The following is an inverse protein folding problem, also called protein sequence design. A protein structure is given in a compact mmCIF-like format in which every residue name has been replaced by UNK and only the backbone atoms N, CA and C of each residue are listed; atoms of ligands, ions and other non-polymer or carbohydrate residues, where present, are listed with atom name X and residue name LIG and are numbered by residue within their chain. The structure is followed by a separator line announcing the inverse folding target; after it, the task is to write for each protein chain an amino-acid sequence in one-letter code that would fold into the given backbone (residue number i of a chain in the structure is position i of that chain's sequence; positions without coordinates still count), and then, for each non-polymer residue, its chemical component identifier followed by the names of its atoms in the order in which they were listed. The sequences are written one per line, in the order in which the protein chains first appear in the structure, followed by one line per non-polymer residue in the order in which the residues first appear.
data_IF_098704468753
#
_entry.id   IF_098704468753
#
_cell.length_a   1.000
_cell.length_b   1.000
_cell.length_c   1.000
_cell.angle_alpha   90.00
_cell.angle_beta   90.00
_cell.angle_gamma   90.00
#
_symmetry.space_group_name_H-M   'P 1'
#
loop_
_entity.id
_entity.type
_entity.pdbx_description
1 polymer ?
#
# COMPACT_ATOMS: atom_id res chain seq x y z
N UNK A 1 2.01 -23.17 18.22
CA UNK A 1 2.27 -21.75 17.32
C UNK A 1 1.54 -21.90 16.09
N UNK A 2 0.44 -21.35 15.37
CA UNK A 2 0.19 -21.22 13.91
C UNK A 2 1.01 -19.70 13.47
N UNK A 3 2.02 -20.43 12.45
CA UNK A 3 2.58 -18.82 11.64
C UNK A 3 1.49 -18.54 10.73
N UNK A 4 0.80 -17.39 11.09
CA UNK A 4 -0.47 -16.80 9.88
C UNK A 4 0.86 -15.69 9.41
N UNK A 5 0.74 -16.02 7.65
CA UNK A 5 1.65 -15.17 6.81
C UNK A 5 0.59 -13.39 6.71
N UNK A 6 1.04 -12.93 7.47
CA UNK A 6 0.33 -11.49 7.63
C UNK A 6 0.42 -10.68 6.28
N UNK A 7 -0.13 -9.46 5.77
CA UNK A 7 0.01 -9.10 4.42
C UNK A 7 -0.39 -7.71 4.75
N UNK A 8 0.98 -6.90 4.80
CA UNK A 8 0.88 -5.14 4.51
C UNK A 8 0.50 -4.68 3.13
N UNK A 9 -0.29 -3.54 3.40
CA UNK A 9 -0.14 -2.72 2.56
C UNK A 9 -0.36 -1.48 2.30
N UNK A 10 0.37 -0.41 2.19
CA UNK A 10 0.40 0.97 1.73
C UNK A 10 0.23 1.36 0.69
N UNK A 11 -0.30 2.50 0.57
CA UNK A 11 -0.83 3.05 -0.41
C UNK A 11 -0.57 4.53 0.10
N UNK A 12 -0.25 5.36 -1.30
CA UNK A 12 0.24 6.50 -1.37
C UNK A 12 -0.02 7.49 -2.68
N UNK A 13 -0.27 8.42 -2.48
CA UNK A 13 -0.55 9.61 -3.51
C UNK A 13 0.63 11.21 -3.67
N UNK A 14 0.89 11.47 -4.92
CA UNK A 14 1.76 12.54 -4.85
C UNK A 14 1.23 13.48 -5.68
N UNK A 15 2.19 14.63 -5.26
CA UNK A 15 1.97 15.52 -6.01
C UNK A 15 2.23 15.85 -7.38
N UNK A 16 3.63 15.11 -7.81
CA UNK A 16 4.63 14.76 -8.86
C UNK A 16 5.06 13.31 -9.06
N UNK A 17 5.59 13.18 -10.32
CA UNK A 17 5.90 12.18 -10.65
C UNK A 17 7.45 11.84 -9.79
N UNK A 18 8.81 12.98 -9.77
CA UNK A 18 9.75 12.73 -9.00
C UNK A 18 9.59 12.46 -7.78
N UNK A 19 8.59 13.06 -7.11
CA UNK A 19 7.82 12.57 -5.24
C UNK A 19 7.70 11.13 -5.10
N UNK A 20 7.02 10.82 -5.81
CA UNK A 20 6.37 9.59 -5.54
C UNK A 20 7.68 8.43 -6.43
N UNK A 21 8.49 8.85 -7.03
CA UNK A 21 9.82 7.70 -7.81
C UNK A 21 10.78 8.00 -6.58
N UNK A 22 10.84 8.94 -5.67
CA UNK A 22 11.83 8.92 -4.74
C UNK A 22 11.49 8.45 -3.46
N UNK A 23 10.32 8.36 -3.29
CA UNK A 23 9.50 7.96 -2.00
C UNK A 23 9.62 5.99 -2.58
N UNK A 24 9.10 5.64 -3.79
CA UNK A 24 9.24 4.13 -4.41
C UNK A 24 10.33 3.52 -4.05
N UNK A 25 11.77 4.53 -4.41
CA UNK A 25 12.96 4.49 -4.00
C UNK A 25 13.34 4.14 -2.84
N UNK A 26 13.16 4.72 -1.79
CA UNK A 26 13.27 4.70 -0.33
C UNK A 26 12.35 3.46 0.30
N UNK A 27 11.41 3.31 0.06
CA UNK A 27 9.95 1.85 0.60
C UNK A 27 10.86 0.81 -0.13
N UNK A 28 11.76 0.79 -1.32
CA UNK A 28 12.50 -0.58 -1.42
C UNK A 28 13.10 -1.07 -1.33
N UNK A 29 14.53 0.26 -0.32
CA UNK A 29 15.37 0.08 0.56
C UNK A 29 15.37 -0.65 1.90
N UNK A 30 13.40 -0.36 2.25
CA UNK A 30 13.21 -0.77 3.38
C UNK A 30 12.22 -2.29 3.40
N UNK A 31 12.39 -2.72 2.13
CA UNK A 31 12.02 -3.83 1.96
C UNK A 31 10.53 -3.78 1.69
N UNK A 32 10.26 -3.08 1.51
CA UNK A 32 8.23 -3.03 0.84
C UNK A 32 9.04 -3.48 -0.37
N UNK A 33 8.19 -4.15 -1.67
CA UNK A 33 7.99 -4.50 -2.92
C UNK A 33 6.92 -3.08 -3.10
N UNK A 34 7.07 -3.06 -4.24
CA UNK A 34 6.10 -2.40 -5.07
C UNK A 34 5.27 -3.35 -5.73
N UNK A 35 3.74 -2.82 -5.59
CA UNK A 35 2.82 -3.11 -6.65
C UNK A 35 2.02 -2.82 -7.67
N UNK A 36 2.65 -1.34 -7.36
CA UNK A 36 1.62 -0.36 -9.02
C UNK A 36 2.52 0.89 -8.56
N UNK A 37 3.04 1.66 -9.52
CA UNK A 37 2.95 2.95 -10.21
C UNK A 37 2.00 3.65 -11.41
N UNK A 38 1.45 4.20 -10.84
CA UNK A 38 0.45 4.51 -12.12
C UNK A 38 -0.10 6.37 -12.08
N UNK A 39 -0.22 7.12 -12.85
CA UNK A 39 -1.52 8.30 -12.96
C UNK A 39 -2.62 7.88 -13.11
N UNK A 40 -3.00 7.93 -11.84
CA UNK A 40 -4.58 7.55 -12.01
C UNK A 40 -5.46 8.66 -11.73
N UNK A 41 -6.77 8.37 -11.81
CA UNK A 41 -8.25 9.98 -12.02
C UNK A 41 -8.07 9.79 -10.37
N UNK A 42 -7.76 11.19 -9.58
CA UNK A 42 -8.43 11.57 -8.37
C UNK A 42 -9.85 10.63 -7.81
N UNK A 43 -10.26 10.14 -7.26
CA UNK A 43 -11.57 9.45 -6.40
C UNK A 43 -12.48 10.47 -6.64
N UNK A 44 -13.99 9.87 -6.81
CA UNK A 44 -15.10 10.37 -7.35
C UNK A 44 -14.86 11.17 -9.13
N UNK A 45 -13.58 11.31 -9.74
CA UNK A 45 -13.81 12.03 -10.88
C UNK A 45 -14.24 11.33 -12.12
N UNK A 46 -15.10 11.26 -12.43
CA UNK A 46 -15.62 10.54 -13.97
C UNK A 46 -14.35 10.73 -15.17
N UNK A 47 -14.30 9.31 -15.91
CA UNK A 47 -13.08 9.36 -16.45
C UNK A 47 -13.81 10.40 -17.81
N UNK A 48 -14.84 10.35 -17.95
CA UNK A 48 -15.92 11.44 -19.21
C UNK A 48 -15.56 12.57 -19.41
N UNK A 49 -15.19 13.05 -18.25
CA UNK A 49 -15.05 14.85 -18.08
C UNK A 49 -13.62 15.46 -17.23
N UNK A 50 -12.97 13.98 -17.24
CA UNK A 50 -11.31 14.93 -16.39
C UNK A 50 -10.68 14.95 -17.61
N UNK A 51 -9.55 16.17 -16.45
CA UNK A 51 -8.87 16.84 -16.97
C UNK A 51 -7.23 16.48 -16.62
N UNK A 52 -5.86 16.78 -16.86
CA UNK A 52 -4.79 16.90 -16.80
C UNK A 52 -4.83 17.07 -15.22
N UNK A 53 -5.68 17.93 -14.46
CA UNK A 53 -5.64 18.55 -13.24
C UNK A 53 -6.59 17.36 -12.32
N UNK A 54 -7.11 17.00 -12.44
CA UNK A 54 -7.68 15.30 -12.08
C UNK A 54 -6.95 14.35 -11.90
N UNK A 55 -5.72 14.35 -12.50
CA UNK A 55 -5.04 13.15 -12.00
C UNK A 55 -3.92 13.18 -10.97
N UNK A 56 -3.49 12.06 -10.61
CA UNK A 56 -2.55 11.78 -9.54
C UNK A 56 -1.90 10.94 -9.38
N UNK A 57 -0.78 11.15 -8.49
CA UNK A 57 -0.09 9.77 -9.55
C UNK A 57 0.33 9.13 -8.15
N UNK A 58 0.58 8.34 -8.21
CA UNK A 58 0.13 7.00 -7.19
C UNK A 58 1.10 5.99 -6.72
N UNK A 59 1.11 5.22 -5.89
CA UNK A 59 2.03 4.07 -5.69
C UNK A 59 1.33 2.89 -4.48
N UNK A 60 1.57 2.14 -4.74
CA UNK A 60 1.08 0.85 -3.49
C UNK A 60 2.05 0.27 -3.35
N UNK A 61 1.99 -0.61 -2.19
CA UNK A 61 3.37 -0.93 -1.67
C UNK A 61 2.78 -2.35 -1.18
N UNK A 62 3.57 -3.46 -0.72
CA UNK A 62 3.20 -4.79 -0.14
C UNK A 62 4.43 -5.27 0.66
N UNK A 63 4.24 -6.00 1.87
CA UNK A 63 5.34 -6.54 2.00
C UNK A 63 4.54 -8.11 3.38
N UNK A 64 5.33 -9.23 3.17
CA UNK A 64 4.96 -10.19 3.81
C UNK A 64 5.54 -9.79 5.23
N UNK A 65 3.86 -9.84 6.46
CA UNK A 65 4.26 -9.46 7.54
C UNK A 65 4.35 -11.17 8.36
N UNK A 66 5.34 -11.25 9.26
CA UNK A 66 5.28 -12.67 9.93
C UNK A 66 5.11 -12.19 11.39
N UNK A 67 3.67 -11.98 11.52
CA UNK A 67 2.72 -11.97 12.79
C UNK A 67 2.45 -13.06 13.45
N UNK A 68 3.03 -12.96 14.31
CA UNK A 68 3.02 -14.34 15.34
C UNK A 68 1.78 -13.85 16.70
N UNK A 69 0.52 -14.14 16.09
CA UNK A 69 -0.34 -14.30 16.59
C UNK A 69 -0.45 -14.73 17.80
N UNK A 70 -0.66 -14.31 19.42
CA UNK A 70 -0.90 -15.02 20.61
C UNK A 70 -1.53 -16.69 20.17
N UNK A 71 -1.60 -17.14 21.08
CA UNK A 71 -2.48 -18.67 20.88
C UNK A 71 -3.42 -18.09 22.50
N UNK A 72 -4.23 -17.78 21.36
CA UNK A 72 -5.48 -17.92 22.62
C UNK A 72 -6.24 -19.07 23.10
N UNK A 73 -5.59 -19.45 24.08
CA UNK A 73 -6.01 -20.75 25.12
C UNK A 73 -7.36 -20.53 25.38
N UNK A 74 -7.79 -21.75 24.94
CA UNK A 74 -9.60 -21.99 25.05
C UNK A 74 -9.71 -22.28 26.50
N UNK A 75 -8.71 -22.40 27.31
CA UNK A 75 -9.03 -22.53 29.11
C UNK A 75 -9.85 -21.28 29.38
N UNK A 76 -9.66 -20.51 29.00
CA UNK A 76 -9.79 -18.72 29.58
C UNK A 76 -11.50 -18.05 29.78
N UNK A 77 -12.28 -19.04 28.84
CA UNK A 77 -13.63 -18.84 28.72
C UNK A 77 -15.10 -19.86 29.35
N UNK A 78 -14.00 -20.48 30.05
CA UNK A 78 -14.59 -21.57 31.28
C UNK A 78 -15.16 -20.55 32.36
#
# INVERSE_FOLDING_TARGET
MKQVNGYEVKEFTYSSRTERDNHVALMNKEGWNESGQVKRLKEGVSLFYATENDREWYARFHRSSNLILPQVNKEELA
#
